data_IF_021320516620
#
_entry.id   IF_021320516620
#
_cell.length_a   1.000
_cell.length_b   1.000
_cell.length_c   1.000
_cell.angle_alpha   90.00
_cell.angle_beta   90.00
_cell.angle_gamma   90.00
#
_symmetry.space_group_name_H-M   'P 1'
#
loop_
_entity.id
_entity.type
_entity.pdbx_description
1 polymer ?
#
# COMPACT_ATOMS: atom_id res chain seq x y z
N UNK A 1 -17.73 0.08 6.47
CA UNK A 1 -16.08 0.29 6.51
C UNK A 1 -16.46 1.74 7.11
N UNK A 2 -15.03 1.36 7.91
CA UNK A 2 -14.15 2.65 8.92
C UNK A 2 -13.03 2.96 8.12
N UNK A 3 -13.23 4.67 8.48
CA UNK A 3 -11.86 5.72 7.51
C UNK A 3 -11.47 6.25 8.91
N UNK A 4 -10.14 6.17 8.37
CA UNK A 4 -9.19 7.56 9.65
C UNK A 4 -8.36 7.93 8.68
N UNK A 5 -7.61 8.87 8.62
CA UNK A 5 -6.55 9.84 7.65
C UNK A 5 -5.94 11.05 8.15
N UNK A 6 -5.17 11.23 7.66
CA UNK A 6 -4.17 12.27 8.56
C UNK A 6 -3.66 13.40 6.95
N UNK A 7 -3.82 14.89 6.94
CA UNK A 7 -3.64 15.71 5.92
C UNK A 7 -3.22 16.53 6.33
N UNK A 8 -1.58 16.44 6.29
CA UNK A 8 -0.56 17.50 6.95
C UNK A 8 -0.49 18.72 6.93
N UNK A 9 -1.30 18.92 4.87
CA UNK A 9 -1.52 20.70 4.68
C UNK A 9 -2.63 21.03 4.89
N UNK A 10 -3.40 20.59 5.81
CA UNK A 10 -3.95 21.10 6.22
C UNK A 10 -4.62 20.83 7.61
N UNK A 11 -3.51 20.23 8.41
CA UNK A 11 -3.73 19.90 9.79
C UNK A 11 -5.57 19.38 10.31
N UNK A 12 -5.53 18.64 9.48
CA UNK A 12 -7.05 17.96 9.60
C UNK A 12 -6.77 16.41 9.71
N UNK A 13 -7.66 15.51 10.72
CA UNK A 13 -7.17 14.22 11.00
C UNK A 13 -8.48 13.42 11.10
N UNK A 14 -8.55 12.10 11.13
CA UNK A 14 -8.96 11.49 12.27
C UNK A 14 -8.47 10.69 12.56
N UNK A 15 -8.55 9.95 13.90
CA UNK A 15 -7.55 9.30 14.59
C UNK A 15 -7.78 7.49 14.29
N UNK A 16 -6.94 6.62 14.25
CA UNK A 16 -7.07 5.21 13.80
C UNK A 16 -7.55 4.47 14.89
N UNK A 17 -7.52 5.28 16.33
CA UNK A 17 -7.92 4.84 17.57
C UNK A 17 -9.41 4.84 17.37
N UNK A 18 -9.98 5.90 16.53
CA UNK A 18 -11.36 6.19 16.49
C UNK A 18 -11.98 6.45 15.41
N UNK A 19 -12.25 5.23 13.98
CA UNK A 19 -12.32 5.45 12.76
C UNK A 19 -13.44 5.86 13.14
N UNK A 20 -14.13 6.33 11.55
CA UNK A 20 -15.33 6.83 11.28
C UNK A 20 -16.32 6.14 10.48
N UNK A 21 -17.48 5.78 10.34
CA UNK A 21 -18.57 5.03 9.09
C UNK A 21 -17.94 5.83 7.74
N UNK A 22 -17.99 4.81 6.68
CA UNK A 22 -17.73 6.11 5.47
C UNK A 22 -18.32 5.56 4.11
N UNK A 23 -18.35 6.21 3.36
CA UNK A 23 -19.15 5.68 2.27
C UNK A 23 -18.32 5.80 1.06
N UNK A 24 -17.78 5.36 -0.22
CA UNK A 24 -16.40 5.55 -1.33
C UNK A 24 -16.78 7.24 -1.70
N UNK A 25 -17.76 7.99 -2.28
CA UNK A 25 -17.64 8.78 -2.53
C UNK A 25 -16.62 9.91 -1.17
N UNK A 26 -17.58 9.89 0.12
CA UNK A 26 -16.25 10.77 0.79
C UNK A 26 -14.84 10.25 1.44
N UNK A 27 -15.00 8.56 0.81
CA UNK A 27 -13.24 8.95 0.89
C UNK A 27 -12.59 9.03 -0.05
N UNK A 28 -13.23 8.73 -1.42
CA UNK A 28 -12.15 9.48 -2.73
C UNK A 28 -12.25 10.82 -2.69
N UNK A 29 -13.21 11.47 -1.70
CA UNK A 29 -13.12 12.81 -1.93
C UNK A 29 -12.02 13.44 -0.85
N UNK A 30 -11.62 12.51 -0.01
CA UNK A 30 -10.89 12.79 1.10
C UNK A 30 -9.52 12.22 0.67
N UNK A 31 -9.45 11.37 -0.37
CA UNK A 31 -8.21 10.62 -0.78
C UNK A 31 -7.47 12.05 -1.78
N UNK A 32 -8.15 12.16 -2.55
CA UNK A 32 -8.25 13.52 -3.40
C UNK A 32 -7.40 14.72 -3.06
N UNK A 33 -7.98 15.00 -1.72
CA UNK A 33 -7.37 16.41 -0.95
C UNK A 33 -6.33 16.16 -0.48
N UNK A 34 -5.32 14.20 -0.21
CA UNK A 34 -4.34 14.32 0.03
C UNK A 34 -3.26 14.12 -1.36
N UNK A 35 -3.66 14.26 -2.05
CA UNK A 35 -2.37 14.11 -3.53
C UNK A 35 -1.31 14.81 -3.16
N UNK A 36 -1.48 15.98 -2.92
CA UNK A 36 -0.61 17.20 -2.77
C UNK A 36 0.35 17.52 -1.85
N UNK A 37 -0.03 16.92 -0.29
CA UNK A 37 0.61 16.38 0.48
C UNK A 37 1.55 15.43 0.79
N UNK A 38 3.01 15.24 1.18
CA UNK A 38 3.91 14.05 1.15
C UNK A 38 4.04 13.84 2.51
N UNK A 39 3.75 12.68 2.48
CA UNK A 39 3.45 11.66 3.72
C UNK A 39 1.75 11.56 4.83
N UNK A 40 0.80 12.54 4.11
CA UNK A 40 -0.05 11.92 4.15
C UNK A 40 -0.74 11.18 3.91
N UNK A 41 -2.04 10.65 4.50
CA UNK A 41 -2.31 9.16 4.57
C UNK A 41 -3.89 9.23 4.73
N UNK A 42 -4.36 8.32 4.04
CA UNK A 42 -6.10 7.36 4.59
C UNK A 42 -5.68 6.38 5.05
N UNK A 43 -6.74 5.70 5.35
CA UNK A 43 -6.60 4.54 6.04
C UNK A 43 -8.17 3.56 6.31
N UNK A 44 -7.99 2.38 6.40
CA UNK A 44 -9.21 1.86 6.57
C UNK A 44 -9.31 0.94 7.51
N UNK A 45 -10.72 0.47 8.05
CA UNK A 45 -10.58 -0.46 9.25
C UNK A 45 -11.90 -1.68 8.60
N UNK A 46 -11.59 -2.77 8.24
CA UNK A 46 -12.98 -3.13 8.05
C UNK A 46 -13.25 -4.13 9.48
N UNK A 47 -14.85 -4.94 9.05
CA UNK A 47 -15.87 -5.22 9.77
C UNK A 47 -14.75 -6.46 11.47
N UNK A 48 -13.55 -6.97 10.51
CA UNK A 48 -12.99 -7.97 11.06
C UNK A 48 -11.40 -7.64 11.83
N UNK A 49 -11.79 -6.18 12.18
CA UNK A 49 -10.27 -5.19 12.57
C UNK A 49 -8.89 -5.04 11.62
N UNK A 50 -9.51 -6.06 10.52
CA UNK A 50 -8.26 -5.75 9.63
C UNK A 50 -7.75 -4.63 8.96
N UNK A 51 -6.85 -3.71 9.47
CA UNK A 51 -6.73 -2.66 8.50
C UNK A 51 -5.91 -2.71 7.27
N UNK A 52 -6.04 -1.29 6.44
CA UNK A 52 -5.08 -0.99 5.07
C UNK A 52 -5.21 0.34 5.60
N UNK A 53 -3.50 1.07 4.68
CA UNK A 53 -3.57 2.44 4.58
C UNK A 53 -3.37 2.86 3.27
N UNK A 54 -2.85 3.53 2.63
CA UNK A 54 -2.46 4.34 1.27
C UNK A 54 -1.14 5.70 1.96
N UNK A 55 -0.43 5.53 2.16
CA UNK A 55 0.45 6.58 2.10
C UNK A 55 0.92 7.61 1.24
N UNK A 56 0.95 8.87 1.26
CA UNK A 56 1.52 9.59 -0.17
C UNK A 56 2.83 9.77 -0.24
N UNK A 57 3.87 8.68 -1.04
CA UNK A 57 5.32 9.04 -1.44
C UNK A 57 5.63 9.99 -2.57
N UNK A 58 4.96 10.75 -2.56
CA UNK A 58 5.52 12.38 -3.91
C UNK A 58 4.76 11.74 -5.20
N UNK A 59 5.21 10.53 -6.13
CA UNK A 59 4.65 9.96 -7.48
C UNK A 59 3.81 8.76 -7.12
N UNK A 60 4.05 8.06 -6.05
CA UNK A 60 3.18 6.90 -5.73
C UNK A 60 2.45 6.73 -4.51
N UNK A 61 2.01 5.82 -3.99
CA UNK A 61 1.16 5.61 -3.32
C UNK A 61 1.81 4.07 -2.56
N UNK A 62 2.23 4.27 -0.92
CA UNK A 62 2.94 2.88 -0.53
C UNK A 62 1.42 2.36 0.01
N UNK A 63 0.92 1.27 -0.37
CA UNK A 63 0.06 0.48 0.57
C UNK A 63 0.22 -0.52 1.46
N UNK A 64 -0.09 -0.12 2.58
CA UNK A 64 0.35 -1.02 3.71
C UNK A 64 -0.48 -1.22 4.35
N UNK A 65 -0.36 -2.90 5.05
CA UNK A 65 -1.63 -3.69 5.64
C UNK A 65 -0.63 -4.19 6.79
N UNK A 66 -0.70 -3.66 8.35
CA UNK A 66 -0.73 -3.95 9.52
C UNK A 66 -0.38 -5.62 9.68
N UNK A 67 0.56 -6.32 10.55
CA UNK A 67 0.23 -7.20 10.93
C UNK A 67 0.99 -7.65 12.09
N UNK A 68 -0.08 -6.88 13.23
CA UNK A 68 0.50 -6.80 14.41
C UNK A 68 0.16 -8.30 15.10
N UNK A 69 0.65 -8.50 16.15
CA UNK A 69 1.80 -8.30 16.89
C UNK A 69 3.49 -8.01 15.69
N UNK A 70 3.32 -8.52 15.00
CA UNK A 70 4.60 -8.67 14.01
C UNK A 70 4.68 -7.37 13.28
N UNK A 71 5.94 -6.58 13.69
CA UNK A 71 6.20 -5.73 12.50
C UNK A 71 6.58 -6.23 11.10
N UNK A 72 5.97 -7.34 10.69
CA UNK A 72 6.10 -7.55 8.99
C UNK A 72 4.70 -6.88 8.37
N UNK A 73 5.13 -6.19 7.65
CA UNK A 73 3.66 -5.75 6.67
C UNK A 73 3.32 -6.12 5.76
N UNK A 74 2.48 -6.24 4.96
CA UNK A 74 1.94 -6.61 3.61
C UNK A 74 2.05 -5.12 2.87
N UNK A 75 3.01 -5.26 2.00
CA UNK A 75 3.02 -3.59 1.28
C UNK A 75 3.17 -3.71 0.13
N UNK A 76 2.65 -2.71 -1.11
CA UNK A 76 3.26 -2.52 -2.43
C UNK A 76 2.75 -1.12 -2.55
N UNK A 77 3.69 -0.61 -3.79
CA UNK A 77 3.47 0.64 -4.45
C UNK A 77 2.09 0.75 -5.61
N UNK A 78 1.34 1.60 -5.24
CA UNK A 78 0.21 1.82 -5.88
C UNK A 78 0.33 3.56 -6.87
N UNK A 79 -0.80 3.37 -7.89
CA UNK A 79 -0.82 4.91 -8.24
C UNK A 79 -1.84 5.67 -8.12
N UNK A 80 -2.49 6.49 -8.48
CA UNK A 80 -3.80 7.09 -8.00
C UNK A 80 -5.23 6.61 -8.44
N UNK A 81 -5.16 5.78 -9.82
CA UNK A 81 -5.90 5.71 -10.38
C UNK A 81 -6.05 4.00 -9.33
N UNK A 82 -5.18 3.37 -9.44
CA UNK A 82 -5.38 2.07 -8.61
C UNK A 82 -5.77 2.31 -7.24
N UNK A 83 -5.11 3.31 -6.53
CA UNK A 83 -5.32 3.44 -4.95
C UNK A 83 -7.59 3.43 -5.17
N UNK A 84 -7.63 5.01 -6.10
CA UNK A 84 -9.25 5.08 -5.84
C UNK A 84 -9.65 3.64 -6.26
N UNK A 85 -9.45 2.96 -7.59
CA UNK A 85 -10.43 1.53 -7.43
C UNK A 85 -10.23 0.78 -6.44
N UNK A 86 -9.04 0.60 -5.87
CA UNK A 86 -8.66 -0.58 -4.27
C UNK A 86 -9.99 0.52 -3.51
N UNK A 87 -10.23 1.88 -3.35
CA UNK A 87 -10.86 2.55 -2.24
C UNK A 87 -12.13 2.13 -2.54
N UNK A 88 -12.84 2.46 -3.86
CA UNK A 88 -13.85 1.88 -4.07
C UNK A 88 -14.39 0.65 -3.84
N UNK A 89 -13.52 -0.20 -4.48
CA UNK A 89 -13.67 -1.91 -4.36
C UNK A 89 -13.92 -2.09 -2.59
N UNK A 90 -12.75 -2.09 -1.84
CA UNK A 90 -13.09 -2.02 -0.13
C UNK A 90 -13.86 -1.91 0.33
N UNK A 91 -14.67 -0.65 -0.04
CA UNK A 91 -15.71 -0.10 0.71
C UNK A 91 -17.21 -1.04 0.17
N UNK A 92 -17.43 -0.86 -1.46
CA UNK A 92 -18.32 -1.42 -1.42
C UNK A 92 -18.42 -3.11 -0.82
N UNK A 93 -17.79 -4.04 -0.70
CA UNK A 93 -17.17 -5.07 -0.52
C UNK A 93 -17.01 -5.17 1.05
N UNK A 94 -17.43 -4.31 1.47
CA UNK A 94 -16.68 -3.65 3.19
C UNK A 94 -16.15 -4.53 3.76
N UNK A 95 -14.90 -5.14 2.85
CA UNK A 95 -13.92 -5.86 3.03
C UNK A 95 -12.72 -5.75 2.59
N UNK A 96 -11.56 -5.89 3.65
CA UNK A 96 -10.01 -5.81 2.84
C UNK A 96 -9.98 -6.26 2.23
N UNK A 97 -9.82 -7.14 0.66
CA UNK A 97 -9.62 -8.33 -0.16
C UNK A 97 -9.51 -7.60 -1.23
N UNK A 98 -7.44 -8.03 -1.13
CA UNK A 98 -6.90 -7.33 -2.51
C UNK A 98 -6.70 -8.53 -3.71
N UNK A 99 -6.26 -8.03 -5.23
CA UNK A 99 -6.38 -9.19 -5.97
C UNK A 99 -4.93 -8.53 -6.78
N UNK A 100 -3.55 -8.73 -5.67
CA UNK A 100 -2.28 -7.86 -6.70
C UNK A 100 -1.15 -8.51 -5.48
N UNK A 101 -0.07 -8.15 -6.48
CA UNK A 101 0.85 -8.91 -5.74
C UNK A 101 1.54 -7.52 -4.41
N UNK A 102 1.82 -8.61 -3.06
CA UNK A 102 1.77 -7.74 -1.91
C UNK A 102 3.30 -8.14 -2.00
N UNK A 103 4.13 -7.53 -0.61
CA UNK A 103 5.61 -7.37 -0.18
C UNK A 103 5.43 -7.73 0.68
N UNK A 104 6.07 -8.87 1.58
CA UNK A 104 6.13 -8.61 3.20
C UNK A 104 7.69 -8.00 3.57
N UNK A 105 7.12 -6.87 4.25
CA UNK A 105 8.46 -5.49 4.53
C UNK A 105 8.66 -6.31 5.57
N UNK A 106 9.42 -6.44 6.50
CA UNK A 106 9.82 -6.19 7.66
C UNK A 106 10.57 -4.61 8.11
N UNK A 107 9.46 -3.63 8.74
CA UNK A 107 9.19 -2.74 8.73
C UNK A 107 10.29 -2.02 9.80
N UNK A 108 11.01 -2.83 10.56
CA UNK A 108 11.63 -2.22 11.47
C UNK A 108 13.54 -2.23 10.71
N UNK A 109 13.19 -2.88 9.95
CA UNK A 109 14.80 -3.50 9.08
C UNK A 109 15.34 -2.85 8.03
N UNK A 110 14.13 -2.70 6.45
CA UNK A 110 13.89 -2.54 5.60
C UNK A 110 12.87 -2.00 5.39
N UNK A 111 12.89 -1.04 4.18
CA UNK A 111 11.90 -0.59 3.03
C UNK A 111 11.54 -1.62 2.02
N UNK A 112 10.18 -0.80 1.71
CA UNK A 112 9.81 -1.89 0.31
C UNK A 112 10.40 -1.70 -1.32
N UNK A 113 10.87 -0.64 -0.93
CA UNK A 113 12.26 -0.55 -2.05
C UNK A 113 14.02 -1.19 -1.86
N UNK A 114 13.86 -1.82 -0.82
CA UNK A 114 14.62 -2.57 -0.46
C UNK A 114 14.72 -4.17 -0.80
N UNK A 115 13.49 -4.69 -0.65
CA UNK A 115 12.71 -5.87 -0.84
C UNK A 115 13.03 -5.98 -2.40
N UNK A 116 12.23 -4.72 -3.36
CA UNK A 116 12.59 -4.76 -4.23
C UNK A 116 13.42 -4.84 -5.41
N UNK A 117 14.19 -3.93 -4.73
CA UNK A 117 15.89 -3.96 -5.35
C UNK A 117 16.40 -5.62 -5.09
N UNK A 118 16.33 -6.23 -3.99
CA UNK A 118 16.96 -7.55 -3.95
C UNK A 118 15.96 -8.46 -4.74
N UNK A 119 14.78 -8.32 -5.47
CA UNK A 119 14.08 -8.92 -5.82
C UNK A 119 14.94 -8.59 -7.70
N UNK A 120 14.68 -7.78 -8.02
CA UNK A 120 15.50 -7.32 -9.60
C UNK A 120 16.73 -7.64 -9.77
N UNK A 121 17.64 -7.53 -8.70
CA UNK A 121 19.62 -8.42 -8.72
C UNK A 121 19.04 -9.94 -8.70
N UNK A 122 18.19 -10.67 -7.92
CA UNK A 122 17.98 -12.08 -7.82
C UNK A 122 17.66 -12.47 -9.24
N UNK A 123 16.75 -12.02 -10.02
CA UNK A 123 16.43 -11.83 -11.17
C UNK A 123 17.53 -11.85 -12.35
N UNK A 124 18.26 -10.65 -12.36
CA UNK A 124 19.06 -10.75 -12.65
C UNK A 124 20.45 -11.69 -12.98
N UNK A 125 20.67 -12.00 -11.76
CA UNK A 125 21.54 -13.39 -11.11
C UNK A 125 21.41 -14.91 -11.94
N UNK A 126 19.98 -14.93 -11.80
CA UNK A 126 19.65 -16.39 -12.52
C UNK A 126 19.46 -16.63 -13.78
N UNK A 127 19.21 -14.80 -14.52
CA UNK A 127 19.13 -14.53 -16.40
C UNK A 127 21.07 -14.70 -16.61
N UNK A 128 22.11 -14.59 -15.60
CA UNK A 128 23.47 -14.74 -16.11
C UNK A 128 23.88 -15.82 -15.55
N UNK A 129 23.17 -16.88 -15.21
CA UNK A 129 24.05 -18.65 -14.89
C UNK A 129 23.13 -18.75 -16.16
N UNK A 130 22.12 -18.69 -17.41
CA UNK A 130 22.15 -19.36 -18.42
C UNK A 130 23.40 -19.41 -19.42
N UNK A 131 24.09 -21.03 -19.30
CA UNK A 131 25.41 -21.23 -20.09
C UNK A 131 25.46 -20.74 -21.31
N UNK A 132 26.84 -20.75 -21.79
CA UNK A 132 26.75 -20.52 -23.42
C UNK A 132 26.21 -21.88 -24.27
N UNK A 133 25.28 -21.45 -25.19
CA UNK A 133 25.32 -22.48 -25.99
C UNK A 133 26.23 -22.52 -27.06
N UNK A 134 27.46 -23.33 -26.54
CA UNK A 134 28.30 -23.83 -27.86
C UNK A 134 27.81 -25.02 -27.87
N UNK A 135 27.07 -25.12 -29.24
CA UNK A 135 27.61 -26.88 -30.22
C UNK A 135 27.80 -26.23 -31.23
N UNK A 136 28.67 -26.45 -31.41
CA UNK A 136 29.81 -27.34 -32.89
C UNK A 136 28.68 -27.54 -34.00
N UNK A 137 28.51 -26.99 -35.13
CA UNK A 137 28.97 -27.81 -36.61
C UNK A 137 29.28 -27.14 -37.48
#
# INVERSE_FOLDING_TARGET
MKLFYTNYGTDKSINSDNPIETNAEDAINIFLELVDEDESFIGFVDKNDKSIQFINEKEKWLLDIPNPPHFENLQAYVNDKECISLIEKIIDENKISLDMKLYKVKIMNETLNDILLQEQNNKRGESKKAKPFWKFW
#
